data_IF_963070495736
#
_entry.id   IF_963070495736
#
_cell.length_a   1.000
_cell.length_b   1.000
_cell.length_c   1.000
_cell.angle_alpha   90.00
_cell.angle_beta   90.00
_cell.angle_gamma   90.00
#
_symmetry.space_group_name_H-M   'P 1'
#
loop_
_entity.id
_entity.type
_entity.pdbx_description
1 polymer ?
#
# COMPACT_ATOMS: atom_id res chain seq x y z
N UNK A 1 -23.79 23.72 18.47
CA UNK A 1 -22.64 23.38 18.67
C UNK A 1 -23.07 22.09 19.21
N UNK A 2 -23.20 20.67 18.40
CA UNK A 2 -22.88 19.68 19.31
C UNK A 2 -22.38 18.54 18.41
N UNK A 3 -21.47 18.42 18.00
CA UNK A 3 -20.35 17.85 16.79
C UNK A 3 -19.08 17.36 17.27
N UNK A 4 -19.31 16.67 18.60
CA UNK A 4 -17.78 16.61 19.34
C UNK A 4 -17.73 15.00 19.94
N UNK A 5 -18.47 14.61 20.01
CA UNK A 5 -18.33 13.05 20.68
C UNK A 5 -19.06 11.85 20.15
N UNK A 6 -19.65 11.91 19.32
CA UNK A 6 -19.92 10.96 17.90
C UNK A 6 -18.32 10.39 17.27
N UNK A 7 -17.86 11.64 16.32
CA UNK A 7 -17.06 11.57 15.79
C UNK A 7 -15.70 10.60 16.33
N UNK A 8 -15.43 11.41 17.77
CA UNK A 8 -14.30 10.20 18.20
C UNK A 8 -14.52 9.00 18.40
N UNK A 9 -15.56 8.77 18.94
CA UNK A 9 -15.82 7.58 19.39
C UNK A 9 -16.32 6.56 18.31
N UNK A 10 -16.15 7.09 17.06
CA UNK A 10 -16.36 6.02 15.52
C UNK A 10 -14.43 5.71 14.61
N UNK A 11 -13.84 7.32 15.54
CA UNK A 11 -12.32 7.16 14.90
C UNK A 11 -11.63 6.34 15.72
N UNK A 12 -11.92 6.03 17.21
CA UNK A 12 -11.30 5.26 18.43
C UNK A 12 -12.16 3.46 17.89
N UNK A 13 -13.06 3.30 17.68
CA UNK A 13 -13.64 1.84 17.10
C UNK A 13 -12.59 1.62 15.83
N UNK A 14 -12.13 2.78 14.54
CA UNK A 14 -11.47 2.16 13.86
C UNK A 14 -9.62 1.91 13.97
N UNK A 15 -9.62 2.50 15.24
CA UNK A 15 -8.18 2.76 14.71
C UNK A 15 -7.85 1.26 16.31
N UNK A 16 -8.79 0.85 17.07
CA UNK A 16 -8.78 -0.25 17.62
C UNK A 16 -8.99 -1.71 16.81
N UNK A 17 -9.83 -1.48 15.71
CA UNK A 17 -10.55 -2.49 15.01
C UNK A 17 -8.95 -2.33 14.40
N UNK A 18 -8.56 -1.53 13.81
CA UNK A 18 -6.97 -1.59 12.99
C UNK A 18 -6.12 -2.58 13.18
N UNK A 19 -5.75 -2.17 14.75
CA UNK A 19 -4.86 -3.17 15.67
C UNK A 19 -5.04 -4.60 15.63
N UNK A 20 -6.66 -5.02 15.57
CA UNK A 20 -7.16 -6.31 16.33
C UNK A 20 -6.89 -6.79 14.75
N UNK A 21 -7.75 -6.02 13.89
CA UNK A 21 -7.27 -6.76 12.38
C UNK A 21 -6.08 -7.16 11.64
N UNK A 22 -5.19 -5.79 12.05
CA UNK A 22 -3.62 -6.32 11.56
C UNK A 22 -2.97 -7.55 12.57
N UNK A 23 -3.51 -7.77 13.86
CA UNK A 23 -3.11 -8.88 14.48
C UNK A 23 -3.77 -10.06 14.05
N UNK A 24 -4.56 -10.03 14.34
CA UNK A 24 -5.57 -11.53 14.32
C UNK A 24 -5.95 -11.78 12.43
N UNK A 25 -6.20 -10.67 11.76
CA UNK A 25 -6.72 -11.11 10.48
C UNK A 25 -8.17 -10.79 10.60
N UNK A 26 -8.89 -10.63 9.28
CA UNK A 26 -10.48 -10.81 9.31
C UNK A 26 -11.47 -12.05 10.27
N UNK A 27 -10.79 -12.87 9.99
CA UNK A 27 -11.66 -13.98 10.66
C UNK A 27 -11.23 -14.52 12.08
N UNK A 28 -10.24 -14.25 12.58
CA UNK A 28 -9.52 -14.47 13.56
C UNK A 28 -10.10 -13.09 14.94
N UNK A 29 -10.49 -11.80 14.51
CA UNK A 29 -10.75 -11.11 15.03
C UNK A 29 -12.17 -11.04 15.07
N UNK A 30 -12.98 -10.85 16.02
CA UNK A 30 -14.25 -11.02 17.38
C UNK A 30 -14.08 -9.33 17.94
N UNK A 31 -15.68 -9.04 17.23
CA UNK A 31 -16.48 -8.10 17.77
C UNK A 31 -15.98 -7.52 19.36
N UNK A 32 -16.07 -8.51 20.21
CA UNK A 32 -15.76 -8.22 21.44
C UNK A 32 -14.40 -7.64 22.01
N UNK A 33 -13.54 -8.42 20.81
CA UNK A 33 -11.73 -8.10 21.11
C UNK A 33 -11.91 -6.31 21.02
N UNK A 34 -12.65 -6.26 19.81
CA UNK A 34 -12.49 -4.37 19.48
C UNK A 34 -13.03 -3.70 20.19
N UNK A 35 -14.41 -3.98 20.98
CA UNK A 35 -15.03 -3.22 21.77
C UNK A 35 -13.75 -2.95 22.89
N UNK A 36 -13.37 -4.13 23.56
CA UNK A 36 -12.24 -3.94 24.72
C UNK A 36 -11.41 -2.97 24.47
N UNK A 37 -10.34 -3.68 23.24
CA UNK A 37 -9.40 -2.41 22.81
C UNK A 37 -9.61 -1.14 22.32
N UNK A 38 -11.16 -0.75 22.18
CA UNK A 38 -11.36 0.64 22.37
C UNK A 38 -11.81 1.35 23.23
N UNK A 39 -11.93 0.35 24.48
CA UNK A 39 -12.81 0.97 25.65
C UNK A 39 -14.34 1.08 25.93
N UNK A 40 -14.79 0.49 25.01
CA UNK A 40 -16.29 0.37 24.39
C UNK A 40 -17.06 -0.76 25.01
N UNK A 41 -18.48 -0.98 25.50
CA UNK A 41 -19.22 -2.02 25.13
C UNK A 41 -19.67 -2.55 23.97
N UNK A 42 -19.80 -3.65 24.10
CA UNK A 42 -19.96 -4.65 22.42
C UNK A 42 -21.42 -4.05 21.70
N UNK A 43 -22.46 -3.14 22.69
CA UNK A 43 -23.78 -2.74 22.12
C UNK A 43 -23.30 -1.37 20.90
N UNK A 44 -22.78 -0.73 21.87
CA UNK A 44 -22.23 0.31 20.85
C UNK A 44 -21.04 0.25 19.92
N UNK A 45 -20.67 -0.72 19.85
CA UNK A 45 -19.47 -1.07 18.90
C UNK A 45 -20.31 -1.56 17.81
N UNK A 46 -21.49 -2.12 17.90
CA UNK A 46 -22.60 -2.45 16.68
C UNK A 46 -23.09 -1.65 16.49
N UNK A 47 -23.60 -0.26 17.64
CA UNK A 47 -24.69 1.08 16.97
C UNK A 47 -23.62 1.48 15.83
N UNK A 48 -22.36 1.70 15.81
CA UNK A 48 -21.61 2.43 14.74
C UNK A 48 -21.43 1.19 13.12
N UNK A 49 -20.80 0.08 13.94
CA UNK A 49 -20.47 -0.96 13.09
C UNK A 49 -21.55 -2.15 13.12
N UNK A 50 -22.95 -1.95 12.30
CA UNK A 50 -23.61 -3.60 12.38
C UNK A 50 -22.77 -4.65 12.81
N UNK A 51 -21.81 -5.19 11.50
CA UNK A 51 -21.25 -6.22 11.07
C UNK A 51 -19.95 -5.35 11.36
N UNK A 52 -18.85 -6.73 11.73
CA UNK A 52 -17.26 -7.15 11.47
C UNK A 52 -16.86 -6.98 10.09
N UNK A 53 -17.84 -7.07 9.02
CA UNK A 53 -17.59 -7.29 7.31
C UNK A 53 -17.83 -5.41 7.02
N UNK A 54 -18.31 -4.78 7.69
CA UNK A 54 -18.36 -3.15 7.17
C UNK A 54 -17.42 -2.45 8.26
N UNK A 55 -17.13 -2.63 9.64
CA UNK A 55 -16.21 -2.50 10.26
C UNK A 55 -14.80 -2.93 9.55
N UNK A 56 -14.22 -3.74 8.80
CA UNK A 56 -13.36 -4.00 7.94
C UNK A 56 -13.15 -3.68 6.84
N UNK A 57 -14.33 -3.48 5.95
CA UNK A 57 -14.20 -2.63 4.94
C UNK A 57 -13.97 -1.27 4.93
N UNK A 58 -14.45 -0.51 5.99
CA UNK A 58 -14.11 0.29 6.80
C UNK A 58 -12.42 0.76 6.51
N UNK A 59 -12.20 0.03 7.74
CA UNK A 59 -10.27 -0.01 8.38
C UNK A 59 -9.76 -0.36 6.77
N UNK A 60 -10.18 -1.48 6.01
CA UNK A 60 -9.52 -1.07 4.64
C UNK A 60 -9.43 -0.35 4.02
N UNK A 61 -10.81 0.97 3.73
CA UNK A 61 -10.56 1.63 2.68
C UNK A 61 -9.90 3.00 3.24
N UNK A 62 -9.85 2.51 4.55
CA UNK A 62 -8.42 4.12 5.59
C UNK A 62 -7.14 3.72 4.64
N UNK A 63 -7.00 2.10 4.64
CA UNK A 63 -5.45 1.64 5.11
C UNK A 63 -5.41 1.96 3.10
N UNK A 64 -6.17 1.47 2.32
CA UNK A 64 -6.00 1.76 1.15
C UNK A 64 -6.19 3.26 0.56
N UNK A 65 -7.19 4.08 1.28
CA UNK A 65 -6.87 5.64 0.80
C UNK A 65 -5.65 6.03 1.29
N UNK A 66 -4.63 5.47 2.00
CA UNK A 66 -3.46 6.25 2.52
C UNK A 66 -2.14 5.65 1.41
N UNK A 67 -2.69 4.27 0.75
CA UNK A 67 -1.44 3.10 -0.09
C UNK A 67 -1.32 4.04 -1.72
N UNK A 68 -3.17 4.24 -1.79
CA UNK A 68 -3.29 5.03 -3.43
C UNK A 68 -2.81 5.89 -3.80
N UNK A 69 -2.46 7.54 -3.00
CA UNK A 69 -1.45 8.04 -3.92
C UNK A 69 -0.30 7.99 -4.10
N UNK A 70 0.02 6.90 -3.21
CA UNK A 70 1.73 7.10 -3.61
C UNK A 70 1.87 5.54 -5.08
N UNK A 71 0.48 5.18 -5.42
CA UNK A 71 0.43 4.30 -6.92
C UNK A 71 -0.11 5.76 -7.66
N UNK A 72 -0.78 6.06 -7.38
CA UNK A 72 -1.00 7.31 -8.48
C UNK A 72 -0.43 8.17 -8.44
N UNK A 73 0.84 8.73 -8.41
CA UNK A 73 2.53 9.06 -8.21
C UNK A 73 2.92 8.81 -9.63
N UNK A 74 3.39 7.22 -9.63
CA UNK A 74 3.89 6.99 -10.35
C UNK A 74 2.79 6.40 -11.94
N UNK A 75 1.57 6.26 -11.43
CA UNK A 75 0.95 6.34 -12.95
C UNK A 75 0.39 7.49 -13.62
N UNK A 76 0.36 8.58 -13.18
CA UNK A 76 -0.51 9.57 -13.90
C UNK A 76 0.53 10.88 -13.11
N UNK A 77 1.84 11.34 -12.92
CA UNK A 77 2.25 12.55 -12.72
C UNK A 77 2.85 12.32 -14.58
N UNK A 78 3.28 13.76 -14.53
CA UNK A 78 3.66 14.20 -16.20
C UNK A 78 5.42 14.25 -15.90
N UNK A 79 6.01 14.17 -15.25
CA UNK A 79 7.54 13.50 -15.57
C UNK A 79 7.89 12.46 -16.27
N UNK A 80 8.63 12.48 -16.60
CA UNK A 80 9.41 11.48 -17.56
C UNK A 80 9.18 9.71 -17.08
N UNK A 81 9.32 8.95 -17.67
CA UNK A 81 9.50 7.41 -16.71
C UNK A 81 10.53 7.23 -16.02
N UNK A 82 11.70 7.58 -16.03
CA UNK A 82 12.71 7.71 -15.42
C UNK A 82 12.34 8.59 -14.10
N UNK A 83 12.10 9.87 -13.85
CA UNK A 83 11.63 10.59 -12.82
C UNK A 83 10.66 9.91 -12.13
N UNK A 84 9.42 9.19 -12.62
CA UNK A 84 8.76 8.83 -12.06
C UNK A 84 9.07 7.02 -11.17
N UNK A 85 10.11 6.52 -11.70
CA UNK A 85 10.75 5.70 -11.03
C UNK A 85 11.56 6.36 -9.99
N UNK A 86 12.25 7.38 -9.96
CA UNK A 86 12.78 7.69 -8.95
C UNK A 86 11.89 8.03 -7.69
N UNK A 87 11.12 9.16 -7.86
CA UNK A 87 10.44 9.77 -7.37
C UNK A 87 9.28 8.24 -6.58
N UNK A 88 8.71 7.77 -7.11
CA UNK A 88 7.96 6.31 -6.36
C UNK A 88 8.83 6.09 -5.65
N UNK A 89 10.23 5.27 -6.01
CA UNK A 89 10.94 4.81 -5.26
C UNK A 89 11.72 5.15 -4.06
N UNK A 90 11.69 6.46 -3.96
CA UNK A 90 11.96 7.16 -2.71
C UNK A 90 10.44 7.75 -2.03
N UNK A 91 9.12 8.46 -2.22
CA UNK A 91 7.92 7.93 -1.70
C UNK A 91 7.59 7.22 -1.05
N UNK A 92 7.33 6.19 -1.66
CA UNK A 92 6.76 4.47 -1.51
C UNK A 92 7.94 4.33 -0.49
N UNK A 93 9.14 4.00 -0.19
CA UNK A 93 10.17 3.79 0.61
C UNK A 93 9.91 4.35 2.05
N UNK A 94 9.73 6.00 1.56
CA UNK A 94 9.43 6.47 2.82
C UNK A 94 8.29 6.56 3.45
N UNK A 95 7.07 6.58 2.80
CA UNK A 95 5.95 6.09 3.48
C UNK A 95 5.71 4.73 4.08
N UNK A 96 6.26 3.97 3.52
CA UNK A 96 5.94 2.45 4.17
C UNK A 96 7.20 2.02 5.46
N UNK A 97 8.46 3.07 5.29
CA UNK A 97 9.06 3.18 6.53
C UNK A 97 8.04 3.70 8.03
N UNK A 98 7.28 4.80 7.50
CA UNK A 98 6.27 5.02 8.59
C UNK A 98 5.35 4.34 8.83
N UNK A 99 4.83 3.25 7.49
CA UNK A 99 3.48 2.42 7.97
C UNK A 99 3.96 1.21 6.91
N UNK A 100 4.56 0.21 8.13
CA UNK A 100 5.09 -1.17 7.51
C UNK A 100 3.97 -2.01 7.80
N UNK A 101 3.21 -1.96 8.56
CA UNK A 101 2.01 -2.91 8.30
C UNK A 101 0.54 -3.04 6.59
N UNK A 102 1.15 -1.70 6.03
CA UNK A 102 0.27 -1.85 4.74
C UNK A 102 0.26 -2.46 3.89
N UNK A 103 1.30 -2.33 3.54
CA UNK A 103 1.57 -4.19 2.18
C UNK A 103 1.27 -5.27 2.83
N UNK A 104 1.50 -5.70 3.77
CA UNK A 104 1.31 -6.87 4.57
C UNK A 104 -0.35 -6.62 4.97
N UNK A 105 -1.03 -6.35 5.38
CA UNK A 105 -2.24 -5.93 5.41
C UNK A 105 -3.13 -5.80 4.15
N UNK A 106 -2.51 -5.69 3.73
CA UNK A 106 -3.38 -5.17 2.13
C UNK A 106 -3.28 -6.69 1.28
N UNK A 107 -2.29 -6.74 0.97
CA UNK A 107 -1.87 -7.93 0.08
C UNK A 107 -2.59 -8.86 0.96
N UNK A 108 -2.56 -9.49 2.20
CA UNK A 108 -3.39 -10.30 2.70
C UNK A 108 -4.38 -10.71 2.50
N UNK A 109 -5.35 -9.21 2.93
CA UNK A 109 -6.91 -9.42 2.32
C UNK A 109 -7.04 -9.07 0.94
N UNK A 110 -6.49 -8.66 -0.02
CA UNK A 110 -6.73 -9.03 -1.17
C UNK A 110 -6.86 -10.18 -1.71
N UNK A 111 -5.62 -11.32 -1.00
CA UNK A 111 -5.56 -13.01 -1.34
C UNK A 111 -6.72 -13.60 -0.57
N UNK A 112 -7.08 -13.10 0.36
CA UNK A 112 -8.89 -13.84 0.97
C UNK A 112 -10.13 -13.48 0.26
N UNK A 113 -10.30 -12.33 -0.08
CA UNK A 113 -11.45 -11.83 -0.43
C UNK A 113 -11.04 -10.80 -2.17
N UNK A 114 -11.23 -12.28 -3.37
CA UNK A 114 -11.36 -11.83 -4.45
C UNK A 114 -12.06 -10.90 -4.96
N UNK A 115 -13.27 -10.72 -4.54
CA UNK A 115 -14.55 -9.67 -4.95
C UNK A 115 -14.22 -7.95 -4.35
N UNK A 116 -13.34 -7.97 -3.17
CA UNK A 116 -12.66 -6.82 -2.58
C UNK A 116 -12.00 -6.17 -3.87
N UNK A 117 -11.46 -6.66 -4.63
CA UNK A 117 -10.16 -5.94 -5.58
C UNK A 117 -12.28 -5.29 -6.40
N UNK A 118 -12.49 -6.33 -6.90
CA UNK A 118 -14.07 -6.06 -7.66
C UNK A 118 -14.73 -4.62 -7.22
N UNK A 119 -14.84 -4.56 -6.01
CA UNK A 119 -15.38 -3.12 -5.39
C UNK A 119 -14.06 -2.12 -5.32
N UNK A 120 -13.16 -2.51 -4.92
CA UNK A 120 -12.32 -1.06 -5.25
C UNK A 120 -12.33 -0.91 -6.56
N UNK A 121 -12.23 -1.81 -7.43
CA UNK A 121 -11.87 -1.21 -8.84
C UNK A 121 -13.44 -0.28 -9.47
N UNK A 122 -14.57 0.27 -8.77
CA UNK A 122 -15.64 0.74 -8.96
C UNK A 122 -15.86 1.98 -8.28
N UNK A 123 -14.79 2.54 -7.39
CA UNK A 123 -14.17 3.48 -6.47
C UNK A 123 -13.77 3.99 -7.36
N UNK A 124 -13.81 5.96 -7.82
CA UNK A 124 -13.42 6.59 -8.65
C UNK A 124 -12.02 6.96 -8.53
N UNK A 125 -11.21 6.40 -7.64
CA UNK A 125 -9.79 6.48 -7.00
C UNK A 125 -9.14 5.46 -7.17
N UNK A 126 -9.65 4.13 -8.05
CA UNK A 126 -8.81 2.82 -8.20
C UNK A 126 -7.38 3.30 -9.49
N UNK A 127 -6.26 3.06 -9.37
CA UNK A 127 -5.17 3.51 -10.14
C UNK A 127 -6.09 2.81 -11.45
N UNK A 128 -5.42 3.49 -12.49
CA UNK A 128 -5.48 3.04 -14.13
C UNK A 128 -4.19 3.03 -14.89
N UNK A 129 -3.90 2.09 -15.38
CA UNK A 129 -2.59 2.00 -16.28
C UNK A 129 -2.56 3.13 -17.48
N UNK A 130 -3.80 3.42 -18.11
CA UNK A 130 -3.55 3.34 -19.65
C UNK A 130 -2.74 4.57 -19.93
N UNK A 131 -2.40 5.51 -18.97
CA UNK A 131 -1.75 6.79 -19.16
C UNK A 131 -0.43 6.74 -19.27
N UNK A 132 -0.34 5.89 -17.88
CA UNK A 132 1.10 5.14 -17.53
C UNK A 132 1.67 4.22 -19.42
N UNK A 133 1.56 3.28 -19.50
CA UNK A 133 1.22 2.62 -21.24
C UNK A 133 1.64 3.38 -22.48
N UNK A 134 0.73 4.77 -22.91
CA UNK A 134 0.46 5.44 -23.44
C UNK A 134 1.82 6.43 -23.31
N UNK A 135 2.64 6.33 -22.28
CA UNK A 135 3.69 7.35 -21.84
C UNK A 135 4.99 6.66 -22.00
N UNK A 136 5.05 5.27 -21.24
CA UNK A 136 5.90 4.31 -22.06
C UNK A 136 6.47 4.19 -23.16
N UNK A 137 5.31 4.05 -24.39
CA UNK A 137 5.07 3.93 -25.65
C UNK A 137 5.95 4.79 -25.96
N UNK A 138 5.17 6.25 -25.72
CA UNK A 138 5.84 8.07 -26.14
C UNK A 138 7.33 7.31 -26.06
N UNK A 139 7.79 7.77 -24.96
CA UNK A 139 9.53 7.84 -24.70
C UNK A 139 10.10 6.22 -25.34
N UNK A 140 9.50 5.08 -26.14
CA UNK A 140 10.12 4.20 -26.52
C UNK A 140 10.27 4.79 -28.12
N UNK A 141 9.33 5.44 -28.18
CA UNK A 141 9.18 6.09 -30.28
C UNK A 141 9.94 6.92 -29.85
N UNK A 142 10.17 8.10 -29.17
CA UNK A 142 11.13 9.34 -29.06
C UNK A 142 12.26 8.46 -29.16
N UNK A 143 12.80 7.13 -28.60
CA UNK A 143 13.87 6.56 -28.48
C UNK A 143 14.82 7.22 -26.71
N UNK A 144 13.94 7.16 -26.34
CA UNK A 144 14.38 8.00 -24.60
C UNK A 144 14.31 6.44 -23.50
N UNK A 145 13.50 5.64 -24.86
CA UNK A 145 13.60 3.98 -23.63
C UNK A 145 14.06 3.28 -25.01
N UNK A 146 14.45 1.97 -24.10
CA UNK A 146 14.91 0.88 -25.00
C UNK A 146 13.49 0.23 -24.79
N UNK A 147 12.98 -1.05 -25.88
CA UNK A 147 11.56 -1.50 -25.95
C UNK A 147 11.26 -2.58 -24.82
N UNK A 148 10.13 -2.58 -24.35
CA UNK A 148 9.50 -2.64 -22.95
C UNK A 148 8.37 -2.83 -23.13
N UNK A 149 7.78 -3.98 -22.73
CA UNK A 149 6.14 -3.97 -22.07
C UNK A 149 6.04 -3.38 -21.44
N UNK A 150 4.89 -2.29 -21.64
CA UNK A 150 4.69 -1.20 -20.32
C UNK A 150 3.79 -2.34 -18.70
N UNK A 151 3.13 -3.21 -18.83
CA UNK A 151 2.65 -3.89 -17.87
C UNK A 151 4.19 -4.70 -17.52
N UNK A 152 4.90 -5.47 -17.88
CA UNK A 152 6.20 -5.87 -17.12
C UNK A 152 7.00 -4.77 -16.71
N UNK A 153 7.07 -3.51 -17.12
CA UNK A 153 7.86 -2.32 -16.68
C UNK A 153 7.15 -2.44 -14.78
N UNK A 154 5.76 -1.96 -14.90
CA UNK A 154 5.00 -1.42 -14.00
C UNK A 154 5.11 -2.58 -12.62
N UNK A 155 4.85 -3.78 -13.21
CA UNK A 155 4.93 -4.91 -12.24
C UNK A 155 6.58 -4.80 -11.79
N UNK A 156 8.07 -4.71 -12.04
CA UNK A 156 9.03 -4.57 -12.08
C UNK A 156 9.13 -3.45 -10.85
N UNK A 157 8.66 -2.37 -11.24
CA UNK A 157 8.42 -1.18 -10.77
C UNK A 157 7.88 -1.58 -8.57
N UNK A 158 6.76 -1.79 -9.06
CA UNK A 158 6.01 -2.62 -8.02
C UNK A 158 6.91 -3.82 -6.97
N UNK A 159 6.96 -4.78 -7.82
CA UNK A 159 7.73 -5.96 -7.04
C UNK A 159 9.05 -5.59 -6.13
N UNK A 160 9.88 -4.81 -7.14
CA UNK A 160 11.23 -4.39 -6.43
C UNK A 160 10.89 -3.33 -5.21
N UNK A 161 9.96 -2.58 -5.14
CA UNK A 161 9.68 -1.49 -4.56
C UNK A 161 8.85 -2.05 -2.74
N UNK A 162 7.64 -3.02 -3.36
CA UNK A 162 7.07 -3.87 -2.18
C UNK A 162 7.72 -4.84 -1.57
N UNK A 163 8.03 -5.50 -2.20
CA UNK A 163 8.59 -7.09 -1.70
C UNK A 163 9.72 -6.43 -0.44
N UNK A 164 10.53 -6.07 -0.11
CA UNK A 164 11.36 -5.81 0.68
C UNK A 164 10.19 -5.61 2.18
N UNK A 165 9.47 -5.12 2.27
CA UNK A 165 8.76 -4.50 3.26
C UNK A 165 7.72 -6.10 3.55
N UNK A 166 7.36 -6.53 2.88
CA UNK A 166 6.30 -7.81 2.75
C UNK A 166 7.60 -9.28 3.58
N UNK A 167 8.64 -9.29 2.70
CA UNK A 167 9.44 -10.51 2.76
C UNK A 167 10.34 -9.86 4.06
N UNK A 168 10.54 -8.90 4.33
CA UNK A 168 11.08 -8.40 5.65
C UNK A 168 11.99 -9.50 6.53
N UNK A 169 11.25 -10.27 7.41
CA UNK A 169 11.80 -11.46 7.83
C UNK A 169 12.45 -12.18 7.16
N UNK A 170 12.34 -12.66 6.02
CA UNK A 170 13.08 -13.59 5.34
C UNK A 170 14.42 -13.03 4.76
N UNK A 171 13.94 -11.13 4.31
CA UNK A 171 15.22 -11.32 3.65
C UNK A 171 16.15 -10.42 4.66
N UNK A 172 15.86 -10.10 6.34
CA UNK A 172 16.59 -10.13 7.46
C UNK A 172 17.69 -11.31 8.10
N UNK A 173 16.75 -12.32 7.41
CA UNK A 173 17.38 -13.78 7.96
C UNK A 173 18.55 -14.28 7.02
N UNK A 174 18.29 -14.16 5.65
CA UNK A 174 18.91 -14.75 4.37
C UNK A 174 20.01 -13.36 4.41
N UNK A 175 20.26 -12.30 4.60
CA UNK A 175 20.98 -11.28 4.57
C UNK A 175 21.81 -10.84 6.01
N UNK A 176 21.75 -11.95 6.84
CA UNK A 176 22.17 -11.64 8.64
C UNK A 176 22.41 -10.24 8.84
N UNK A 177 20.90 -9.33 8.75
CA UNK A 177 20.84 -7.91 9.21
C UNK A 177 19.89 -8.01 10.64
N UNK A 178 20.60 -7.57 11.19
CA UNK A 178 19.48 -6.94 12.38
C UNK A 178 18.56 -5.96 11.86
N UNK A 179 17.37 -5.40 13.16
CA UNK A 179 16.63 -4.34 12.73
C UNK A 179 17.56 -2.52 11.86
N UNK A 180 18.10 -2.28 12.76
CA UNK A 180 18.84 -1.17 12.32
C UNK A 180 20.00 -1.36 10.86
N UNK A 181 20.41 -2.32 10.46
CA UNK A 181 21.28 -2.87 9.47
C UNK A 181 19.85 -2.80 8.02
N UNK A 182 18.88 -3.39 8.55
CA UNK A 182 17.40 -3.47 7.42
C UNK A 182 16.94 -2.32 6.85
N UNK A 183 17.11 -1.42 8.41
CA UNK A 183 16.47 -0.15 7.97
C UNK A 183 17.41 0.51 6.88
N UNK A 184 19.26 0.92 7.17
CA UNK A 184 19.87 1.48 6.21
C UNK A 184 19.70 0.92 5.00
N UNK A 185 19.62 -0.92 5.41
CA UNK A 185 18.99 -1.40 3.94
C UNK A 185 18.49 -1.01 2.82
N UNK A 186 16.97 -0.75 3.85
CA UNK A 186 15.75 -0.48 2.90
C UNK A 186 15.83 1.10 2.76
N UNK A 187 16.16 1.97 3.46
CA UNK A 187 16.81 3.33 2.72
C UNK A 187 17.61 3.33 1.52
N UNK A 188 18.55 2.97 1.75
CA UNK A 188 19.24 2.82 0.17
C UNK A 188 18.92 2.41 -1.03
N UNK A 189 17.97 1.40 -0.49
CA UNK A 189 16.94 0.69 -2.04
C UNK A 189 16.23 1.55 -2.78
N UNK A 190 16.08 3.48 -2.07
CA UNK A 190 15.59 4.54 -2.53
C UNK A 190 16.44 4.81 -3.90
N UNK A 191 17.77 4.78 -4.07
CA UNK A 191 18.53 5.04 -5.11
C UNK A 191 18.72 4.03 -5.86
N UNK A 192 18.96 2.60 -5.13
CA UNK A 192 19.73 1.94 -5.71
C UNK A 192 18.52 0.69 -6.79
N UNK A 193 17.18 0.72 -6.43
CA UNK A 193 16.22 -0.02 -7.09
C UNK A 193 16.02 1.32 -8.07
N UNK A 194 15.59 2.26 -8.07
CA UNK A 194 15.69 3.35 -9.19
C UNK A 194 16.57 3.23 -9.82
N UNK A 195 18.02 3.26 -9.89
CA UNK A 195 18.96 3.04 -10.64
C UNK A 195 18.97 1.84 -11.47
N UNK A 196 18.64 0.49 -10.59
CA UNK A 196 18.72 -0.94 -11.52
C UNK A 196 17.31 -0.80 -12.65
N UNK A 197 15.95 -0.13 -12.15
CA UNK A 197 14.96 0.10 -12.92
C UNK A 197 15.46 0.96 -14.14
N UNK A 198 16.02 2.17 -13.92
CA UNK A 198 16.34 2.82 -15.41
C UNK A 198 17.19 2.39 -15.90
N UNK A 199 18.67 1.56 -15.62
CA UNK A 199 19.76 1.28 -16.19
C UNK A 199 18.98 0.40 -17.22
N UNK A 200 18.19 -0.42 -16.38
CA UNK A 200 17.11 -1.52 -17.60
C UNK A 200 16.35 -0.99 -18.53
N UNK A 201 16.28 0.27 -18.25
CA UNK A 201 15.53 0.77 -19.85
C UNK A 201 16.05 2.06 -20.76
N UNK A 202 17.09 2.33 -19.95
CA UNK A 202 18.22 3.27 -20.85
C UNK A 202 18.80 2.70 -22.31
N UNK A 203 18.48 3.53 -23.58
CA UNK A 203 19.32 3.26 -24.81
C UNK A 203 20.54 3.72 -23.90
N UNK A 204 21.32 2.67 -24.64
CA UNK A 204 23.36 2.37 -24.79
C UNK A 204 23.65 3.45 -25.44
#
# INVERSE_FOLDING_TARGET
MAKTKDENTEEQILVAAKTVFQTKGMDGARMQHIADEAGINKAMLHYYFRSKQLLFEAVFNQAFSLLAPQLNIILNDESSIEDKVKNFTVNYTTFMMKHPYLPNFIIQELNRNEDFIVKLKENTGFPNLDKFKAQVDAEINDGLLNPIDADQLFVNIIALNIFPFLGKPLIKAFTNKDEQDYETFVESRKTEVANFIINSIKPH
#
